data_IF_439557664153
#
_entry.id   IF_439557664153
#
_cell.length_a   1.000
_cell.length_b   1.000
_cell.length_c   1.000
_cell.angle_alpha   90.00
_cell.angle_beta   90.00
_cell.angle_gamma   90.00
#
_symmetry.space_group_name_H-M   'P 1'
#
loop_
_entity.id
_entity.type
_entity.pdbx_description
1 polymer ?
#
# COMPACT_ATOMS: atom_id res chain seq x y z
N UNK A 1 -0.15 9.97 -4.14
CA UNK A 1 0.24 7.99 -4.89
C UNK A 1 1.68 7.88 -5.47
N UNK A 2 1.46 8.30 -6.76
CA UNK A 2 2.36 8.02 -8.05
C UNK A 2 4.10 8.29 -7.23
N UNK A 3 3.76 8.97 -6.84
CA UNK A 3 4.89 9.27 -5.83
C UNK A 3 5.65 8.75 -4.87
N UNK A 4 4.60 7.91 -4.13
CA UNK A 4 5.08 7.14 -2.84
C UNK A 4 5.87 5.66 -3.59
N UNK A 5 5.76 5.60 -4.82
CA UNK A 5 6.06 4.40 -5.91
C UNK A 5 7.19 4.83 -6.25
N UNK A 6 7.83 6.13 -6.57
CA UNK A 6 8.83 6.36 -7.50
C UNK A 6 8.64 6.51 -8.57
N UNK A 7 7.42 6.69 -9.03
CA UNK A 7 6.49 6.51 -10.26
C UNK A 7 6.64 8.02 -11.19
N UNK A 8 6.60 8.52 -11.98
CA UNK A 8 6.28 10.00 -12.37
C UNK A 8 4.70 10.51 -12.30
N UNK A 9 4.69 11.59 -11.94
CA UNK A 9 3.55 12.57 -12.13
C UNK A 9 3.16 12.60 -13.57
N UNK A 10 2.59 11.48 -14.17
CA UNK A 10 2.33 11.75 -15.46
C UNK A 10 0.89 11.86 -15.63
N UNK A 11 0.23 11.41 -14.81
CA UNK A 11 -1.51 11.09 -14.26
C UNK A 11 -1.72 9.92 -15.27
N UNK A 12 -0.83 8.82 -15.36
CA UNK A 12 -1.22 7.24 -15.77
C UNK A 12 -1.99 6.93 -14.83
N UNK A 13 -3.05 5.95 -14.67
CA UNK A 13 -3.67 5.07 -13.65
C UNK A 13 -2.29 3.58 -13.30
N UNK A 14 -2.49 3.41 -12.44
CA UNK A 14 -1.65 2.27 -11.71
C UNK A 14 -2.80 1.24 -11.76
N UNK A 15 -2.32 0.10 -12.19
CA UNK A 15 -2.67 -1.04 -12.09
C UNK A 15 -2.40 -2.22 -10.86
N UNK A 16 -3.01 -3.00 -10.40
CA UNK A 16 -3.13 -4.07 -9.29
C UNK A 16 -1.25 -4.23 -9.72
N UNK A 17 -0.86 -4.52 -10.55
CA UNK A 17 0.32 -5.30 -10.93
C UNK A 17 1.67 -4.58 -10.97
N UNK A 18 1.40 -3.10 -10.52
CA UNK A 18 2.33 -2.23 -9.99
C UNK A 18 2.69 -2.02 -8.74
N UNK A 19 1.55 -2.44 -8.28
CA UNK A 19 1.36 -2.53 -6.35
C UNK A 19 2.19 -3.66 -6.44
N UNK A 20 1.93 -4.43 -7.04
CA UNK A 20 2.17 -6.07 -6.08
C UNK A 20 3.92 -6.32 -6.90
N UNK A 21 4.78 -5.60 -7.81
CA UNK A 21 6.37 -5.67 -8.21
C UNK A 21 7.05 -4.51 -7.48
N UNK A 22 5.84 -3.81 -6.45
CA UNK A 22 7.09 -2.63 -6.10
C UNK A 22 6.68 -3.00 -4.54
N UNK A 23 5.88 -3.76 -3.78
CA UNK A 23 5.92 -4.15 -2.61
C UNK A 23 7.47 -4.90 -2.76
N UNK A 24 7.96 -4.53 -1.27
CA UNK A 24 8.70 -5.42 -0.75
C UNK A 24 8.50 -7.20 -0.94
N UNK A 25 9.63 -8.25 -0.90
CA UNK A 25 8.94 -9.50 -1.23
C UNK A 25 8.88 -9.71 0.27
N UNK A 26 9.43 -10.03 1.13
CA UNK A 26 9.33 -10.35 2.67
C UNK A 26 7.38 -9.79 2.89
N UNK A 27 6.67 -8.82 2.37
CA UNK A 27 5.62 -8.35 2.67
C UNK A 27 4.70 -8.62 1.67
N UNK A 28 5.02 -9.29 0.64
CA UNK A 28 4.57 -9.20 -0.65
C UNK A 28 2.76 -10.19 -0.28
N UNK A 29 3.51 -11.20 0.15
CA UNK A 29 1.97 -12.57 0.73
C UNK A 29 0.95 -11.86 1.55
N UNK A 30 1.77 -11.43 2.87
CA UNK A 30 0.59 -10.85 3.51
C UNK A 30 -0.38 -9.45 2.74
N UNK A 31 0.15 -8.71 2.00
CA UNK A 31 -0.42 -7.33 1.70
C UNK A 31 -1.63 -8.05 0.76
N UNK A 32 -1.05 -9.29 -0.34
CA UNK A 32 -2.22 -9.84 -1.36
C UNK A 32 -3.09 -10.53 -0.17
N UNK A 33 -2.91 -11.32 0.74
CA UNK A 33 -3.67 -11.68 1.51
C UNK A 33 -4.93 -10.59 2.28
N UNK A 34 -3.88 -9.88 2.98
CA UNK A 34 -5.35 -8.61 3.44
C UNK A 34 -6.28 -7.73 2.67
N UNK A 35 -5.55 -7.35 1.07
CA UNK A 35 -6.38 -7.26 -0.06
C UNK A 35 -7.45 -7.98 -0.30
N UNK A 36 -7.29 -9.57 -0.35
CA UNK A 36 -7.64 -10.46 -1.27
C UNK A 36 -9.07 -10.49 -0.19
N UNK A 37 -8.89 -10.42 1.29
CA UNK A 37 -10.02 -10.57 2.00
C UNK A 37 -11.30 -9.15 2.17
N UNK A 38 -10.57 -8.05 2.29
CA UNK A 38 -11.28 -6.81 2.18
C UNK A 38 -11.70 -6.87 0.97
N UNK A 39 -11.34 -7.66 -0.56
CA UNK A 39 -12.04 -7.37 -1.65
C UNK A 39 -13.65 -8.61 -1.24
N UNK A 40 -12.86 -9.95 -0.66
CA UNK A 40 -13.71 -11.15 -0.37
C UNK A 40 -14.90 -10.77 -0.16
N UNK A 41 -14.86 -9.77 1.54
CA UNK A 41 -15.85 -9.26 2.03
C UNK A 41 -16.80 -8.06 1.58
N UNK A 42 -16.02 -7.81 0.45
CA UNK A 42 -16.28 -5.90 0.08
C UNK A 42 -16.45 -4.71 1.22
N UNK A 43 -15.20 -5.24 2.38
CA UNK A 43 -15.07 -4.80 3.68
C UNK A 43 -14.16 -3.93 3.52
N UNK A 44 -13.67 -3.26 4.86
CA UNK A 44 -12.25 -2.64 4.62
C UNK A 44 -10.94 -3.15 4.63
N UNK A 45 -10.25 -2.21 3.57
CA UNK A 45 -8.58 -3.04 3.73
C UNK A 45 -7.94 -1.91 4.66
N UNK A 46 -6.98 -2.54 5.35
CA UNK A 46 -6.04 -1.90 6.15
C UNK A 46 -4.81 -2.75 6.16
N UNK A 47 -3.67 -2.08 5.53
CA UNK A 47 -2.53 -3.24 5.39
C UNK A 47 -0.98 -1.74 5.46
N UNK A 48 -0.18 -2.35 6.18
CA UNK A 48 0.92 -1.65 6.12
C UNK A 48 1.92 -2.85 5.51
N UNK A 49 3.09 -2.02 4.50
CA UNK A 49 3.55 -2.57 3.83
C UNK A 49 4.95 -1.41 3.50
N UNK A 50 6.64 -2.38 3.15
CA UNK A 50 7.32 -1.77 2.45
C UNK A 50 7.36 -1.69 1.02
N UNK A 51 7.31 -0.38 0.34
CA UNK A 51 7.93 -0.58 -1.10
C UNK A 51 9.26 -0.65 -1.16
N UNK A 52 10.17 -1.46 -1.97
CA UNK A 52 11.61 -1.70 -2.93
C UNK A 52 11.24 -0.50 -3.72
N UNK A 53 11.35 0.26 -3.79
CA UNK A 53 11.64 1.64 -4.98
C UNK A 53 12.99 1.27 -6.08
N UNK A 54 12.87 1.58 -7.39
CA UNK A 54 13.65 1.78 -8.02
C UNK A 54 15.13 2.45 -7.71
N UNK A 55 15.48 3.23 -6.78
CA UNK A 55 16.77 3.60 -6.34
C UNK A 55 17.52 2.73 -5.38
N UNK A 56 16.88 1.70 -5.10
CA UNK A 56 17.32 0.96 -3.80
C UNK A 56 16.69 0.77 -2.42
N UNK A 57 16.12 2.34 -2.17
CA UNK A 57 15.22 2.47 -1.10
C UNK A 57 13.96 2.15 -0.54
N UNK A 58 13.84 1.99 0.60
CA UNK A 58 12.63 0.92 1.28
C UNK A 58 11.78 2.33 1.87
N UNK A 59 10.52 2.50 1.18
CA UNK A 59 9.79 3.22 1.97
C UNK A 59 8.60 2.55 2.72
N UNK A 60 8.21 2.70 3.84
CA UNK A 60 7.07 2.28 4.82
C UNK A 60 5.46 2.95 3.98
N UNK A 61 4.90 2.17 4.01
CA UNK A 61 3.26 2.65 3.36
C UNK A 61 2.59 1.91 4.26
N UNK A 62 1.33 3.38 4.74
CA UNK A 62 0.16 2.41 5.13
C UNK A 62 -0.92 3.17 4.34
N UNK A 63 -1.72 2.20 4.06
CA UNK A 63 -2.92 1.80 3.54
C UNK A 63 -4.40 1.79 4.05
N UNK A 64 -5.41 2.42 3.68
CA UNK A 64 -6.54 2.32 3.99
C UNK A 64 -7.68 2.90 3.08
N UNK A 65 -8.71 1.47 2.72
CA UNK A 65 -9.51 1.84 2.02
C UNK A 65 -11.15 0.58 2.20
N UNK A 66 -11.51 1.45 1.58
CA UNK A 66 -13.08 0.41 1.23
C UNK A 66 -13.68 -0.09 -0.24
N UNK A 67 -14.11 -1.18 -0.24
CA UNK A 67 -14.81 -1.19 -1.16
C UNK A 67 -16.47 -0.99 -1.41
N UNK A 68 -16.62 -0.79 -2.61
CA UNK A 68 -17.64 0.31 -2.58
C UNK A 68 -18.57 -0.34 -3.75
N UNK A 69 -19.59 -1.01 -4.12
CA UNK A 69 -20.69 -1.39 -4.97
C UNK A 69 -21.49 -0.35 -4.94
N UNK A 70 -21.67 -0.19 -6.76
CA UNK A 70 -22.58 0.54 -7.46
C UNK A 70 -23.47 -0.54 -7.62
N UNK A 71 -24.94 -0.25 -7.76
CA UNK A 71 -25.75 -1.38 -8.74
C UNK A 71 -25.45 -1.80 -9.98
N UNK A 72 -25.26 -2.77 -9.74
CA UNK A 72 -25.17 -3.45 -11.17
C UNK A 72 -23.47 -3.20 -11.56
N UNK A 73 -22.26 -2.86 -10.84
CA UNK A 73 -21.22 -2.55 -11.01
C UNK A 73 -19.89 -3.15 -10.94
N UNK A 74 -18.91 -3.22 -11.09
CA UNK A 74 -17.70 -3.80 -10.79
C UNK A 74 -17.60 -2.65 -9.54
N UNK A 75 -16.82 -4.00 -8.19
CA UNK A 75 -16.64 -2.82 -7.10
C UNK A 75 -15.36 -2.12 -7.12
N UNK A 76 -15.50 -1.15 -6.50
CA UNK A 76 -14.17 0.36 -6.71
C UNK A 76 -13.92 0.18 -5.21
N UNK A 77 -12.63 0.04 -5.60
CA UNK A 77 -11.77 0.48 -3.72
C UNK A 77 -11.78 1.78 -3.49
N UNK A 78 -12.00 2.71 -2.77
CA UNK A 78 -11.81 4.11 -2.53
C UNK A 78 -11.30 3.95 -1.28
N UNK A 79 -10.20 5.21 -1.14
CA UNK A 79 -8.89 4.70 0.02
C UNK A 79 -8.43 5.88 -0.37
N UNK A 80 -7.25 6.14 0.87
CA UNK A 80 -5.79 6.52 0.48
C UNK A 80 -4.62 5.54 1.42
N UNK A 81 -3.48 6.10 1.14
CA UNK A 81 -2.13 5.57 1.07
C UNK A 81 -0.73 6.65 1.49
N UNK A 82 -0.42 6.70 2.65
CA UNK A 82 0.69 7.79 2.70
C UNK A 82 1.83 6.86 3.18
N UNK A 83 2.93 7.70 3.25
CA UNK A 83 4.18 7.66 3.09
C UNK A 83 4.27 7.70 5.11
N UNK A 84 4.63 6.30 5.67
CA UNK A 84 4.80 6.65 7.25
C UNK A 84 6.38 6.14 7.51
N UNK A 85 7.68 6.52 6.61
CA UNK A 85 8.69 5.90 6.38
C UNK A 85 9.79 6.45 7.91
N UNK A 86 9.02 7.71 7.73
CA UNK A 86 9.86 9.19 9.05
C UNK A 86 9.54 8.18 10.44
N UNK A 87 7.90 8.25 10.80
CA UNK A 87 7.20 7.89 12.01
C UNK A 87 8.18 6.53 11.94
N UNK A 88 7.68 5.37 11.33
CA UNK A 88 8.17 3.96 11.86
C UNK A 88 9.92 3.94 11.59
N UNK A 89 10.77 4.64 11.23
CA UNK A 89 12.49 5.00 12.05
C UNK A 89 12.36 5.48 13.25
N UNK A 90 12.04 6.83 13.18
CA UNK A 90 11.99 7.04 14.87
C UNK A 90 11.32 6.44 15.78
N UNK A 91 10.50 5.47 15.49
CA UNK A 91 9.60 4.57 16.44
C UNK A 91 10.43 3.51 16.51
N UNK A 92 11.44 3.19 15.80
CA UNK A 92 12.26 1.86 15.83
C UNK A 92 13.72 2.39 16.46
N UNK A 93 14.26 3.81 16.32
CA UNK A 93 15.28 4.15 16.66
C UNK A 93 14.84 4.10 18.27
N UNK A 94 13.90 4.77 18.79
CA UNK A 94 13.56 4.90 20.68
C UNK A 94 13.32 3.56 20.79
N UNK A 95 13.21 2.85 20.27
CA UNK A 95 12.96 1.45 20.80
C UNK A 95 13.93 0.37 21.15
N UNK A 96 15.31 1.13 20.35
CA UNK A 96 17.01 0.51 20.39
C UNK A 96 17.48 0.63 21.75
N UNK A 97 16.77 2.49 21.59
CA UNK A 97 17.67 3.43 23.07
C UNK A 97 17.27 2.84 24.35
N UNK A 98 16.04 2.30 24.55
CA UNK A 98 15.76 1.49 25.77
C UNK A 98 16.57 0.04 25.90
#
# INVERSE_FOLDING_TARGET
>A
VNEIYGKPADGKPRGNDDWERTIHPDDLERARRDFDAAAATRGRYSSQYRLLLPDGTTRHVRARATFLQDSGGTPKMVGAEWDVTSDVLLNENLMRER
#
